data_IF_824895367872
#
_entry.id   IF_824895367872
#
_cell.length_a   1.000
_cell.length_b   1.000
_cell.length_c   1.000
_cell.angle_alpha   90.00
_cell.angle_beta   90.00
_cell.angle_gamma   90.00
#
_symmetry.space_group_name_H-M   'P 1'
#
loop_
_entity.id
_entity.type
_entity.pdbx_description
1 polymer ?
#
# COMPACT_ATOMS: atom_id res chain seq x y z
N UNK A 1 -4.33 8.28 2.64
CA UNK A 1 -4.85 8.78 1.95
C UNK A 1 -6.29 8.05 1.08
N UNK A 2 -6.45 6.90 1.04
CA UNK A 2 -7.29 6.14 1.03
C UNK A 2 -7.81 6.21 -0.68
N UNK A 3 -9.32 6.53 -0.16
CA UNK A 3 -10.14 6.03 -1.57
C UNK A 3 -10.08 7.44 -2.48
N UNK A 4 -9.91 8.60 -2.04
CA UNK A 4 -9.98 10.13 -2.49
C UNK A 4 -9.29 9.85 -3.87
N UNK A 5 -8.08 9.39 -3.83
CA UNK A 5 -7.20 9.34 -5.06
C UNK A 5 -8.06 8.57 -6.40
N UNK A 6 -8.77 7.81 -5.96
CA UNK A 6 -9.97 6.97 -7.01
C UNK A 6 -11.05 7.82 -7.26
N UNK A 7 -11.65 8.63 -6.28
CA UNK A 7 -12.56 9.88 -6.22
C UNK A 7 -12.75 10.76 -7.45
N UNK A 8 -10.78 11.48 -7.41
CA UNK A 8 -11.24 12.88 -7.35
C UNK A 8 -10.29 12.65 -8.59
N UNK A 9 -9.67 11.63 -9.44
CA UNK A 9 -9.02 11.34 -10.67
C UNK A 9 -9.13 12.28 -11.48
N UNK A 10 -10.83 11.85 -11.60
CA UNK A 10 -11.49 12.96 -13.15
C UNK A 10 -10.95 14.72 -12.68
N UNK A 11 -10.89 14.91 -11.41
CA UNK A 11 -10.94 16.39 -11.69
C UNK A 11 -9.23 17.21 -11.56
N UNK A 12 -8.26 16.44 -11.60
CA UNK A 12 -7.04 17.08 -11.16
C UNK A 12 -6.29 16.16 -12.48
N UNK A 13 -5.04 16.55 -12.75
CA UNK A 13 -4.00 16.16 -14.00
C UNK A 13 -3.34 14.81 -13.35
N UNK A 14 -3.35 14.02 -14.11
CA UNK A 14 -2.57 12.45 -14.30
C UNK A 14 -1.42 12.63 -14.72
N UNK A 15 -0.42 11.77 -13.98
CA UNK A 15 0.96 11.30 -14.68
C UNK A 15 1.42 10.06 -14.79
N UNK A 16 2.20 9.91 -15.73
CA UNK A 16 3.20 8.44 -16.00
C UNK A 16 3.96 7.84 -14.17
N UNK A 17 3.56 6.91 -14.50
CA UNK A 17 4.23 5.82 -12.79
C UNK A 17 5.54 6.28 -12.78
N UNK A 18 6.36 6.66 -13.91
CA UNK A 18 7.66 6.76 -13.66
C UNK A 18 7.98 7.95 -12.87
N UNK A 19 7.24 8.96 -12.99
CA UNK A 19 7.28 10.20 -12.42
C UNK A 19 7.12 10.65 -10.74
N UNK A 20 6.46 9.47 -9.98
CA UNK A 20 6.21 8.85 -9.14
C UNK A 20 7.64 7.80 -8.24
N UNK A 21 8.71 7.09 -8.71
CA UNK A 21 9.07 6.02 -8.57
C UNK A 21 10.33 7.02 -7.21
N UNK A 22 10.46 8.12 -7.59
CA UNK A 22 11.80 8.49 -6.44
C UNK A 22 10.52 9.54 -5.45
N UNK A 23 9.57 9.33 -5.09
CA UNK A 23 8.58 9.65 -4.55
C UNK A 23 8.64 9.30 -3.02
N UNK A 24 9.29 10.07 -1.86
CA UNK A 24 9.45 9.34 -0.45
C UNK A 24 7.99 9.07 0.32
N UNK A 25 8.04 8.05 0.94
CA UNK A 25 6.88 7.19 1.37
C UNK A 25 7.05 6.95 2.99
N UNK A 26 7.84 7.40 3.35
CA UNK A 26 8.81 7.31 4.70
C UNK A 26 7.36 7.73 5.59
N UNK A 27 7.41 9.22 5.83
CA UNK A 27 6.52 9.87 6.78
C UNK A 27 4.92 9.40 6.51
N UNK A 28 4.52 9.02 5.94
CA UNK A 28 3.42 7.72 6.29
C UNK A 28 3.30 6.72 6.94
N UNK A 29 4.15 6.55 6.79
CA UNK A 29 4.84 4.36 6.88
C UNK A 29 5.28 4.45 8.47
N UNK A 30 6.19 5.27 8.94
CA UNK A 30 7.01 5.47 9.76
C UNK A 30 6.48 6.12 10.70
N UNK A 31 5.62 6.70 11.13
CA UNK A 31 4.77 7.45 12.32
C UNK A 31 4.77 6.99 13.71
N UNK A 32 5.83 7.24 14.46
CA UNK A 32 5.32 6.27 15.83
C UNK A 32 4.67 7.03 17.15
N UNK A 33 3.96 8.02 16.51
CA UNK A 33 3.13 8.96 17.58
C UNK A 33 1.75 8.72 17.72
N UNK A 34 1.78 8.07 16.62
CA UNK A 34 0.02 7.51 16.62
C UNK A 34 0.10 5.37 15.96
N UNK A 35 -0.70 5.11 16.71
CA UNK A 35 -1.37 3.32 16.39
C UNK A 35 -2.65 3.83 15.90
N UNK A 36 -2.88 2.90 14.35
CA UNK A 36 -4.01 2.91 14.06
C UNK A 36 -4.55 1.61 13.44
N UNK A 37 -5.53 1.41 14.03
CA UNK A 37 -6.40 0.16 13.99
C UNK A 37 -7.40 0.34 12.59
N UNK A 38 -7.96 -0.67 11.85
CA UNK A 38 -9.04 -0.44 11.11
C UNK A 38 -10.22 -1.21 11.90
N UNK A 39 -10.87 -1.35 11.20
CA UNK A 39 -12.41 -2.05 12.10
C UNK A 39 -12.27 -3.19 11.78
N UNK A 40 -11.51 -3.59 11.15
CA UNK A 40 -11.39 -5.26 10.89
C UNK A 40 -10.38 -5.55 12.64
N UNK A 41 -9.45 -4.89 13.25
CA UNK A 41 -8.77 -5.27 14.18
C UNK A 41 -7.72 -5.33 13.54
N UNK A 42 -7.17 -4.80 12.26
CA UNK A 42 -5.76 -4.59 11.27
C UNK A 42 -5.08 -3.47 12.19
N UNK A 43 -3.38 -4.15 12.42
CA UNK A 43 -2.77 -2.79 12.87
C UNK A 43 -2.07 -2.13 11.64
N UNK A 44 -2.41 -0.99 11.23
CA UNK A 44 -1.87 -0.25 10.23
C UNK A 44 -0.82 0.61 10.61
N UNK A 45 0.37 0.58 9.55
CA UNK A 45 1.37 1.17 9.53
C UNK A 45 1.30 2.81 8.85
N UNK A 46 0.80 4.12 10.13
CA UNK A 46 0.99 4.95 9.41
C UNK A 46 -0.94 5.38 9.42
N UNK A 47 -0.95 6.08 8.12
CA UNK A 47 -2.20 6.46 7.57
C UNK A 47 -2.24 5.39 6.19
N UNK A 48 -1.75 4.69 5.70
CA UNK A 48 -1.93 3.83 4.53
C UNK A 48 -2.77 2.70 5.09
N UNK A 49 -3.89 3.25 4.41
CA UNK A 49 -5.29 2.36 4.69
C UNK A 49 -4.81 0.84 3.05
N UNK A 50 -5.90 0.06 4.10
CA UNK A 50 -4.90 -1.77 3.26
C UNK A 50 -3.73 -1.82 3.07
N UNK A 51 -3.09 -2.21 4.52
CA UNK A 51 -2.05 -1.98 4.89
C UNK A 51 -1.90 -3.14 5.90
N UNK A 52 -1.82 -4.45 6.45
CA UNK A 52 -1.86 -4.76 7.97
C UNK A 52 -0.70 -4.91 8.47
N UNK A 53 0.13 -4.93 9.62
CA UNK A 53 1.34 -5.39 10.33
C UNK A 53 1.15 -6.34 11.10
N UNK A 54 -0.24 -6.94 11.07
CA UNK A 54 -0.90 -7.88 12.14
C UNK A 54 -1.91 -7.47 12.94
N UNK A 55 -2.39 -8.08 13.07
CA UNK A 55 -3.85 -8.25 14.18
C UNK A 55 -3.49 -8.15 15.50
N UNK A 56 -4.60 -7.03 15.98
CA UNK A 56 -4.14 -5.94 17.39
C UNK A 56 -4.19 -7.70 18.53
N UNK A 57 -4.51 -8.74 18.03
CA UNK A 57 -4.68 -10.19 19.29
C UNK A 57 -3.16 -10.02 19.73
N UNK A 58 -2.24 -9.44 18.69
CA UNK A 58 -0.67 -9.73 18.49
C UNK A 58 0.52 -9.09 18.73
N UNK A 59 -0.57 -7.74 19.21
CA UNK A 59 -0.16 -6.70 19.02
C UNK A 59 1.52 -6.57 19.79
N UNK A 60 1.17 -7.27 21.07
CA UNK A 60 2.57 -7.49 22.18
C UNK A 60 3.50 -8.38 21.26
N UNK A 61 3.19 -9.26 20.86
CA UNK A 61 4.44 -9.67 20.07
C UNK A 61 4.98 -9.15 18.66
N UNK A 62 3.93 -8.43 18.04
CA UNK A 62 4.56 -7.23 17.20
C UNK A 62 5.14 -6.50 17.22
N UNK A 63 5.22 -5.82 18.43
CA UNK A 63 5.82 -4.53 19.30
C UNK A 63 7.30 -5.32 19.84
N UNK A 64 7.40 -6.48 20.36
CA UNK A 64 8.64 -7.25 20.66
C UNK A 64 9.30 -7.79 19.48
N UNK A 65 9.30 -8.48 18.70
CA UNK A 65 9.37 -8.78 17.66
C UNK A 65 9.84 -7.90 16.27
N UNK A 66 8.94 -7.26 16.03
CA UNK A 66 8.52 -6.61 14.89
C UNK A 66 7.85 -7.14 14.11
N UNK A 67 7.93 -6.86 12.59
CA UNK A 67 7.32 -7.41 11.74
C UNK A 67 8.61 -7.80 10.52
N UNK A 68 8.85 -9.14 10.35
CA UNK A 68 9.35 -10.26 8.93
C UNK A 68 8.73 -9.42 8.02
N UNK A 69 9.55 -8.73 7.46
CA UNK A 69 9.58 -8.39 6.15
C UNK A 69 10.08 -9.10 4.47
N UNK A 70 10.50 -10.10 5.32
CA UNK A 70 10.97 -11.50 4.22
C UNK A 70 9.53 -11.70 3.68
N UNK A 71 8.76 -11.64 3.99
CA UNK A 71 7.59 -12.52 4.50
C UNK A 71 6.53 -11.70 3.82
N UNK A 72 6.92 -10.54 4.19
CA UNK A 72 5.66 -9.26 3.33
C UNK A 72 6.44 -8.51 2.58
N UNK A 73 6.65 -8.50 1.28
CA UNK A 73 7.21 -8.28 0.45
C UNK A 73 7.15 -6.86 -0.39
N UNK A 74 5.58 -6.14 -0.41
CA UNK A 74 4.72 -5.26 -0.68
C UNK A 74 5.03 -3.94 0.52
N UNK A 75 4.94 -4.68 1.60
CA UNK A 75 5.43 -3.77 3.50
C UNK A 75 7.07 -3.74 3.15
N UNK A 76 8.02 -3.97 3.22
CA UNK A 76 9.41 -4.20 2.20
C UNK A 76 9.72 -3.01 1.24
N UNK A 77 9.37 -3.45 0.22
CA UNK A 77 9.24 -1.79 -0.75
C UNK A 77 8.80 -0.98 0.15
N UNK A 78 7.77 -0.56 0.79
CA UNK A 78 7.41 0.53 0.83
C UNK A 78 8.22 1.17 2.22
N UNK A 79 8.59 0.56 2.69
CA UNK A 79 9.80 0.82 4.23
C UNK A 79 11.12 1.50 3.28
N UNK A 80 11.33 1.09 2.35
CA UNK A 80 12.34 1.05 1.82
C UNK A 80 12.55 2.00 0.55
N UNK A 81 11.19 2.64 0.54
CA UNK A 81 11.23 3.54 -0.44
C UNK A 81 10.81 3.30 -1.77
N UNK A 82 10.94 2.08 -1.84
CA UNK A 82 11.76 1.63 -3.59
C UNK A 82 10.14 1.20 -4.15
N UNK A 83 9.77 2.49 -5.06
CA UNK A 83 8.41 2.39 -5.58
C UNK A 83 8.42 1.96 -7.24
N UNK A 84 10.03 2.00 -7.71
CA UNK A 84 9.89 1.45 -8.31
C UNK A 84 10.18 -0.20 -8.57
N UNK A 85 11.14 -0.56 -7.57
CA UNK A 85 10.58 -1.96 -7.55
C UNK A 85 9.25 -2.67 -7.02
N UNK A 86 8.47 -2.15 -6.61
CA UNK A 86 7.18 -2.06 -6.11
C UNK A 86 6.49 -2.60 -7.71
N UNK A 87 6.65 -1.07 -8.20
CA UNK A 87 5.80 -1.49 -9.69
C UNK A 87 6.38 -2.56 -10.35
N UNK A 88 8.16 -3.15 -10.44
CA UNK A 88 8.73 -4.33 -11.06
C UNK A 88 7.93 -5.42 -10.30
N UNK A 89 7.96 -5.35 -9.27
CA UNK A 89 7.53 -6.56 -8.68
C UNK A 89 5.95 -6.65 -9.63
N UNK A 90 5.19 -5.58 -8.88
CA UNK A 90 3.55 -6.18 -9.70
C UNK A 90 3.44 -6.20 -11.19
N UNK A 91 4.26 -5.98 -12.16
CA UNK A 91 4.55 -6.11 -13.78
C UNK A 91 4.82 -7.55 -13.53
N UNK A 92 6.03 -8.19 -12.73
CA UNK A 92 5.58 -9.66 -12.68
C UNK A 92 4.31 -10.81 -12.32
N UNK A 93 3.32 -10.04 -12.02
CA UNK A 93 2.40 -10.61 -11.24
C UNK A 93 1.09 -9.85 -12.51
N UNK A 94 1.73 -9.74 -13.86
CA UNK A 94 0.95 -9.06 -15.44
C UNK A 94 0.28 -7.82 -14.98
N UNK A 95 0.73 -6.86 -14.03
CA UNK A 95 0.60 -5.84 -13.81
C UNK A 95 0.76 -4.98 -14.96
N UNK A 96 0.09 -3.93 -15.80
CA UNK A 96 0.34 -3.11 -16.96
C UNK A 96 -0.06 -1.95 -16.40
N UNK A 97 0.70 -0.76 -16.82
CA UNK A 97 0.88 0.83 -16.31
C UNK A 97 -0.42 1.33 -17.30
N UNK A 98 -1.13 2.07 -16.34
CA UNK A 98 -2.65 2.63 -16.49
C UNK A 98 -2.43 3.68 -17.57
N UNK A 99 -3.24 3.76 -19.13
CA UNK A 99 -2.55 4.97 -20.15
C UNK A 99 -3.44 5.99 -19.82
N UNK A 100 -3.96 6.29 -18.44
CA UNK A 100 -4.59 8.06 -18.64
C UNK A 100 -3.63 8.25 -17.04
N UNK A 101 -2.28 7.15 -16.98
CA UNK A 101 -1.59 7.53 -15.80
C UNK A 101 -2.23 7.80 -14.43
N UNK A 102 -2.11 8.36 -13.39
CA UNK A 102 -1.83 8.41 -11.74
C UNK A 102 -2.00 10.00 -11.32
N UNK A 103 -2.92 10.46 -10.32
CA UNK A 103 -3.10 11.61 -10.16
C UNK A 103 -1.89 11.87 -8.51
N UNK A 104 -1.39 10.32 -7.92
CA UNK A 104 -0.59 10.89 -7.12
C UNK A 104 0.89 9.40 -6.72
N UNK A 105 1.56 9.23 -6.27
CA UNK A 105 2.28 8.58 -5.88
C UNK A 105 1.07 7.15 -5.28
N UNK A 106 0.21 8.10 -3.97
CA UNK A 106 -0.38 6.94 -3.33
C UNK A 106 -1.57 6.63 -4.13
N UNK A 107 -2.10 6.81 -5.11
CA UNK A 107 -3.48 6.74 -6.28
C UNK A 107 -2.37 5.46 -6.98
N UNK A 108 -0.72 5.47 -7.59
CA UNK A 108 -0.12 4.30 -8.12
C UNK A 108 -0.10 3.28 -7.13
N UNK A 109 0.69 3.42 -6.10
CA UNK A 109 0.54 2.84 -4.57
C UNK A 109 -0.78 1.40 -4.92
N UNK A 110 -1.89 2.27 -4.86
CA UNK A 110 -2.89 1.69 -4.46
C UNK A 110 -3.34 0.74 -5.28
N UNK A 111 -3.04 1.38 -6.98
CA UNK A 111 -3.51 0.73 -7.90
C UNK A 111 -2.33 -0.76 -8.20
N UNK A 112 -1.39 -0.83 -7.74
CA UNK A 112 -0.48 -1.53 -7.78
C UNK A 112 -0.62 -2.94 -6.78
N UNK A 113 -1.17 -2.32 -5.43
CA UNK A 113 -1.67 -3.12 -4.43
C UNK A 113 -2.88 -3.90 -5.07
N UNK A 114 -4.01 -3.17 -5.22
CA UNK A 114 -5.19 -3.81 -5.75
C UNK A 114 -5.12 -4.86 -6.87
N UNK A 115 -4.03 -4.77 -7.61
CA UNK A 115 -3.38 -5.41 -8.84
C UNK A 115 -3.42 -6.92 -8.02
N UNK A 116 -2.24 -6.70 -7.28
CA UNK A 116 -1.81 -7.49 -6.52
C UNK A 116 -2.65 -8.73 -5.68
N UNK A 117 -2.99 -8.34 -5.27
CA UNK A 117 -4.31 -8.61 -4.12
C UNK A 117 -5.14 -9.78 -5.06
N UNK A 118 -5.70 -9.17 -6.38
CA UNK A 118 -6.30 -9.80 -6.86
C UNK A 118 -5.56 -11.45 -7.86
N UNK A 119 -3.85 -11.29 -7.56
CA UNK A 119 -3.36 -12.42 -8.20
C UNK A 119 -2.77 -13.50 -7.01
N UNK A 120 -2.81 -12.74 -5.84
CA UNK A 120 -2.44 -14.17 -4.71
C UNK A 120 -2.57 -13.34 -3.11
N UNK A 121 -3.48 -14.40 -2.82
CA UNK A 121 -3.02 -13.47 -0.97
C UNK A 121 -1.51 -12.81 -0.64
N UNK A 122 -1.42 -11.49 -0.15
CA UNK A 122 -0.66 -11.28 0.68
C UNK A 122 -0.99 -10.61 2.02
N UNK A 123 -0.09 -11.62 3.13
CA UNK A 123 -0.70 -11.28 4.27
C UNK A 123 -0.65 -9.33 4.75
N UNK A 124 0.45 -8.77 4.31
CA UNK A 124 0.24 -7.21 4.43
C UNK A 124 -1.04 -6.33 3.88
N UNK A 125 -2.10 -7.31 2.94
CA UNK A 125 -2.62 -6.30 2.18
C UNK A 125 -4.05 -6.59 2.66
N UNK A 126 -4.41 -5.94 3.51
CA UNK A 126 -5.59 -6.24 4.48
C UNK A 126 -6.18 -5.09 4.99
N UNK A 127 -7.64 -5.10 5.00
CA UNK A 127 -8.47 -5.66 4.73
C UNK A 127 -8.70 -5.96 3.32
N UNK A 128 -9.20 -7.18 2.73
CA UNK A 128 -9.13 -7.08 1.82
C UNK A 128 -10.60 -6.33 0.72
N UNK A 129 -11.38 -6.11 1.88
CA UNK A 129 -12.75 -5.30 1.35
C UNK A 129 -12.08 -4.18 1.02
N UNK A 130 -10.85 -3.25 1.51
CA UNK A 130 -10.35 -2.31 1.04
C UNK A 130 -10.22 -2.16 -0.08
N UNK A 131 -9.62 -3.06 -1.52
CA UNK A 131 -9.40 -3.44 -2.22
C UNK A 131 -10.90 -3.61 -3.39
N UNK A 132 -11.56 -4.45 -3.15
CA UNK A 132 -12.93 -4.55 -3.46
C UNK A 132 -13.57 -3.58 -4.24
N UNK A 133 -13.71 -2.54 -2.67
CA UNK A 133 -14.25 -1.43 -2.65
C UNK A 133 -13.68 -0.53 -3.77
N UNK A 134 -12.49 -0.61 -4.16
CA UNK A 134 -11.59 0.77 -4.98
C UNK A 134 -12.27 0.48 -6.74
N UNK A 135 -12.60 -0.87 -7.04
CA UNK A 135 -13.25 -1.07 -8.19
C UNK A 135 -14.30 -0.42 -8.99
#
# INVERSE_FOLDING_TARGET
MGRATYQLRSFYPTYPAHRFFNAPCQPPVLREWHNHFDNYGHFMPGYCGGISLGSWLELDELLEQGVDLDERPVLKFLIFEDMRGLFNFAEDFGYQEREQGYLSKCDLCTDLRTHLVSKQDFAELQPEEFYTHLA
#
